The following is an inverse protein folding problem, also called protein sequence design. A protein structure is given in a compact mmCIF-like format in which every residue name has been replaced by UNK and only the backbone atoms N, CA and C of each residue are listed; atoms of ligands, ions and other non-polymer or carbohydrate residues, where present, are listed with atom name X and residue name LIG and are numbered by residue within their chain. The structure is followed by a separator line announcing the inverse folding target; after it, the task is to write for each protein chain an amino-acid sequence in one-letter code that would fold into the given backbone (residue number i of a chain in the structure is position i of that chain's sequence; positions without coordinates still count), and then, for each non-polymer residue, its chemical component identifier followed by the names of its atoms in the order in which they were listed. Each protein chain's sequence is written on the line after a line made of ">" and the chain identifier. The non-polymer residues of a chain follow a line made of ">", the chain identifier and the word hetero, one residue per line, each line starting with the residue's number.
data_IF_024917820814
#
_entry.id   IF_024917820814
#
_cell.length_a   1.000
_cell.length_b   1.000
_cell.length_c   1.000
_cell.angle_alpha   90.00
_cell.angle_beta   90.00
_cell.angle_gamma   90.00
#
_symmetry.space_group_name_H-M   'P 1'
#
loop_
_entity.id
_entity.type
_entity.pdbx_description
1 polymer ?
#
# COMPACT_ATOMS: atom_id res chain seq x y z
N UNK A 1 -5.11 -5.77 44.59
CA UNK A 1 -5.82 -5.76 43.88
C UNK A 1 -5.80 -6.43 42.54
N UNK A 2 -6.22 -7.40 41.66
CA UNK A 2 -5.71 -7.74 40.31
C UNK A 2 -5.88 -6.26 39.63
N UNK A 3 -5.26 -6.20 38.72
CA UNK A 3 -6.07 -4.28 37.90
C UNK A 3 -6.62 -4.95 36.99
N UNK A 4 -7.44 -4.19 36.73
CA UNK A 4 -8.76 -4.58 36.25
C UNK A 4 -7.99 -4.81 34.55
N UNK A 5 -8.74 -5.27 33.84
CA UNK A 5 -8.03 -6.00 32.35
C UNK A 5 -9.18 -5.37 31.33
N UNK A 6 -8.14 -4.17 30.69
CA UNK A 6 -9.44 -3.34 29.61
C UNK A 6 -10.03 -4.27 28.80
N UNK A 7 -11.53 -3.95 29.46
CA UNK A 7 -12.32 -5.04 28.63
C UNK A 7 -12.43 -5.08 27.19
N UNK A 8 -11.53 -3.97 26.28
CA UNK A 8 -11.85 -3.85 24.81
C UNK A 8 -9.96 -4.48 24.63
N UNK A 9 -9.65 -5.09 24.94
CA UNK A 9 -8.10 -5.92 25.02
C UNK A 9 -8.08 -6.66 23.86
N UNK A 10 -8.93 -7.93 23.80
CA UNK A 10 -9.32 -8.57 22.89
C UNK A 10 -9.72 -7.80 21.41
N UNK A 11 -10.54 -6.82 21.17
CA UNK A 11 -10.94 -6.42 20.45
C UNK A 11 -9.37 -5.38 19.91
N UNK A 12 -8.67 -4.91 20.73
CA UNK A 12 -7.67 -4.47 20.23
C UNK A 12 -6.60 -5.13 19.46
N UNK A 13 -6.45 -6.50 20.21
CA UNK A 13 -5.77 -7.68 19.30
C UNK A 13 -5.94 -8.30 17.77
N UNK A 14 -7.32 -8.36 17.79
CA UNK A 14 -8.37 -8.25 16.72
C UNK A 14 -7.61 -7.22 15.78
N UNK A 15 -7.56 -6.14 15.99
CA UNK A 15 -8.00 -4.72 15.17
C UNK A 15 -5.96 -4.70 14.74
N UNK A 16 -4.87 -5.09 15.57
CA UNK A 16 -3.46 -5.44 15.38
C UNK A 16 -3.61 -5.92 14.19
N UNK A 17 -3.88 -7.32 14.13
CA UNK A 17 -3.61 -8.60 13.05
C UNK A 17 -4.51 -8.21 12.08
N UNK A 18 -5.41 -7.43 11.84
CA UNK A 18 -5.94 -7.01 10.94
C UNK A 18 -4.91 -5.53 10.20
N UNK A 19 -4.70 -4.76 10.86
CA UNK A 19 -3.30 -4.36 10.24
C UNK A 19 -2.06 -4.54 10.21
N UNK A 20 -1.49 -5.89 10.34
CA UNK A 20 -0.55 -6.28 10.12
C UNK A 20 -0.64 -7.56 8.59
N UNK A 21 -1.75 -8.10 8.50
CA UNK A 21 -2.59 -8.56 7.27
C UNK A 21 -2.99 -7.19 6.41
N UNK A 22 -3.32 -6.16 6.71
CA UNK A 22 -3.10 -4.86 5.94
C UNK A 22 -1.91 -4.77 5.29
N UNK A 23 -0.88 -4.57 5.80
CA UNK A 23 0.62 -4.40 5.82
C UNK A 23 1.17 -5.11 4.14
N UNK A 24 0.90 -6.57 4.90
CA UNK A 24 1.42 -7.76 3.74
C UNK A 24 0.76 -7.51 2.59
N UNK A 25 -0.41 -7.45 2.95
CA UNK A 25 -1.63 -7.35 1.18
C UNK A 25 -0.78 -5.64 0.41
N UNK A 26 -0.25 -4.61 1.49
CA UNK A 26 0.12 -3.75 0.97
C UNK A 26 1.30 -3.93 0.10
N UNK A 27 1.94 -4.42 1.05
CA UNK A 27 3.21 -5.27 0.36
C UNK A 27 3.00 -6.04 -0.74
N UNK A 28 2.28 -6.70 -1.11
CA UNK A 28 1.81 -8.16 -1.68
C UNK A 28 2.05 -7.17 -3.17
N UNK A 29 1.00 -5.74 -3.16
CA UNK A 29 0.26 -5.27 -3.95
C UNK A 29 1.53 -4.23 -5.09
N UNK A 30 2.60 -3.90 -4.31
CA UNK A 30 3.57 -3.19 -4.64
C UNK A 30 4.53 -4.16 -5.40
N UNK A 31 4.52 -5.09 -4.79
CA UNK A 31 5.79 -6.44 -5.26
C UNK A 31 4.80 -6.67 -7.06
N UNK A 32 3.73 -6.82 -6.67
CA UNK A 32 2.93 -6.93 -8.47
C UNK A 32 2.77 -5.53 -8.86
N UNK A 33 3.12 -4.52 -8.76
CA UNK A 33 2.93 -3.38 -9.29
C UNK A 33 4.34 -3.22 -9.99
N UNK A 34 5.59 -3.65 -9.00
CA UNK A 34 6.69 -3.53 -9.42
C UNK A 34 7.13 -4.41 -10.61
N UNK A 35 6.99 -5.88 -10.71
CA UNK A 35 6.52 -6.82 -11.56
C UNK A 35 5.97 -6.25 -13.11
N UNK A 36 5.04 -5.45 -12.88
CA UNK A 36 3.87 -5.05 -14.00
C UNK A 36 4.73 -4.26 -15.11
N UNK A 37 5.43 -3.02 -13.58
CA UNK A 37 6.24 -2.02 -14.61
C UNK A 37 7.75 -2.25 -15.31
N UNK A 38 8.40 -3.61 -14.29
CA UNK A 38 9.56 -4.46 -15.06
C UNK A 38 9.14 -4.99 -16.82
N UNK A 39 7.54 -5.58 -16.85
CA UNK A 39 7.40 -6.12 -17.63
C UNK A 39 6.86 -4.59 -19.33
N UNK A 40 6.58 -3.96 -18.16
CA UNK A 40 6.18 -2.70 -19.30
C UNK A 40 7.43 -2.07 -19.96
N UNK A 41 8.61 -2.03 -19.04
CA UNK A 41 9.86 -1.18 -19.52
C UNK A 41 10.33 -2.90 -20.99
N UNK A 42 10.27 -4.49 -20.21
CA UNK A 42 10.93 -4.76 -21.47
C UNK A 42 10.28 -4.67 -22.58
N UNK A 43 8.85 -4.74 -22.54
CA UNK A 43 8.11 -3.92 -23.94
C UNK A 43 8.12 -2.96 -24.93
N UNK A 44 8.54 -1.55 -23.92
CA UNK A 44 9.01 -0.69 -24.65
C UNK A 44 10.18 -0.60 -24.84
N UNK A 45 11.08 -1.19 -24.51
CA UNK A 45 12.44 -1.63 -24.87
C UNK A 45 12.38 -2.45 -26.58
N UNK A 46 11.53 -3.87 -26.40
CA UNK A 46 11.25 -4.45 -27.93
C UNK A 46 10.50 -3.29 -28.48
N UNK A 47 9.68 -2.55 -28.31
CA UNK A 47 9.19 -1.44 -29.20
C UNK A 47 10.12 -0.80 -29.85
N UNK A 48 11.01 0.12 -28.65
CA UNK A 48 12.00 0.90 -29.66
C UNK A 48 13.06 0.38 -30.01
N UNK A 49 13.47 -0.80 -29.78
CA UNK A 49 14.00 -1.84 -31.30
C UNK A 49 13.40 -1.87 -32.88
N UNK A 50 12.39 -2.18 -32.54
CA UNK A 50 11.54 -2.01 -33.32
C UNK A 50 11.33 -0.86 -34.64
N UNK A 51 10.95 -0.08 -33.92
CA UNK A 51 10.96 1.57 -34.15
C UNK A 51 12.40 1.65 -34.53
N UNK A 52 13.73 1.79 -34.14
CA UNK A 52 14.60 1.97 -34.48
C UNK A 52 15.05 0.70 -35.86
N UNK A 53 14.74 -0.58 -35.81
CA UNK A 53 15.41 -1.21 -37.12
C UNK A 53 13.83 -0.57 -38.65
N UNK A 54 12.49 -0.18 -37.95
CA UNK A 54 12.41 0.23 -39.04
C UNK A 54 12.72 1.89 -39.42
N UNK A 55 13.37 3.03 -38.75
CA UNK A 55 14.04 4.00 -38.73
C UNK A 55 15.39 4.00 -39.94
N UNK A 56 15.97 2.41 -39.12
CA UNK A 56 17.35 2.70 -40.01
C UNK A 56 17.12 1.53 -41.52
N UNK A 57 15.68 0.98 -42.03
CA UNK A 57 15.32 0.59 -42.87
C UNK A 57 14.50 1.43 -43.88
N UNK A 58 14.20 2.63 -43.50
CA UNK A 58 13.43 3.61 -44.07
C UNK A 58 14.99 4.51 -44.85
N UNK A 59 15.71 4.98 -43.50
CA UNK A 59 16.92 5.59 -44.50
C UNK A 59 17.56 4.80 -45.16
N UNK A 60 17.79 3.39 -45.11
CA UNK A 60 18.43 2.60 -46.27
C UNK A 60 17.95 3.02 -47.37
N UNK A 61 16.21 2.93 -47.91
CA UNK A 61 15.82 2.88 -48.72
C UNK A 61 16.01 4.13 -49.06
N UNK A 62 15.64 5.20 -48.62
CA UNK A 62 16.21 6.85 -49.05
C UNK A 62 17.57 7.09 -49.78
N UNK A 63 18.36 6.44 -48.80
CA UNK A 63 19.86 6.46 -49.51
C UNK A 63 20.43 5.50 -50.91
N UNK A 64 19.31 4.27 -51.19
CA UNK A 64 19.55 3.58 -52.30
C UNK A 64 18.12 4.36 -53.38
N UNK A 65 17.67 5.32 -52.99
CA UNK A 65 16.61 5.98 -54.13
C UNK A 65 17.39 6.93 -54.45
N UNK A 66 18.58 7.50 -53.52
CA UNK A 66 19.62 8.73 -53.96
C UNK A 66 20.66 8.63 -54.98
N UNK A 67 20.68 7.12 -54.56
CA UNK A 67 21.47 6.32 -55.53
C UNK A 67 21.04 5.90 -56.60
N UNK A 68 19.91 5.81 -57.26
CA UNK A 68 19.30 5.43 -58.29
C UNK A 68 18.81 4.23 -58.32
N UNK A 69 18.92 3.45 -57.84
CA UNK A 69 18.75 2.18 -57.55
C UNK A 69 16.95 1.89 -58.83
N UNK A 70 16.73 0.25 -59.35
CA UNK A 70 15.68 -0.18 -59.90
C UNK A 70 14.40 -0.24 -59.21
N UNK A 71 13.57 0.24 -59.97
CA UNK A 71 12.31 0.19 -59.27
C UNK A 71 11.54 -1.25 -58.60
N UNK A 72 12.02 -2.12 -58.83
CA UNK A 72 11.82 -3.41 -57.99
C UNK A 72 12.40 -3.43 -56.82
N UNK A 73 12.96 -3.60 -56.92
CA UNK A 73 14.15 -3.28 -55.36
C UNK A 73 13.28 -2.35 -54.16
N UNK A 74 13.28 -0.87 -54.94
CA UNK A 74 12.22 -0.14 -54.47
C UNK A 74 10.53 -0.35 -53.89
N UNK A 75 10.02 -1.40 -54.55
CA UNK A 75 8.89 -1.94 -54.12
C UNK A 75 9.37 -3.00 -52.99
N UNK A 76 10.21 -3.87 -53.06
CA UNK A 76 10.39 -4.82 -52.30
C UNK A 76 10.44 -4.01 -50.84
N UNK A 77 11.61 -3.09 -50.64
CA UNK A 77 11.74 -2.41 -49.43
C UNK A 77 10.57 -1.65 -48.73
N UNK A 78 9.51 -1.28 -49.57
CA UNK A 78 8.59 -0.38 -49.19
C UNK A 78 7.62 -2.13 -48.57
N UNK A 79 7.60 -2.89 -49.37
CA UNK A 79 6.32 -4.05 -48.40
C UNK A 79 7.16 -4.46 -47.49
N UNK A 80 8.59 -4.64 -47.15
CA UNK A 80 9.42 -4.81 -46.04
C UNK A 80 8.69 -4.11 -44.59
N UNK A 81 9.00 -2.42 -45.25
CA UNK A 81 8.73 -1.64 -44.09
C UNK A 81 7.25 -1.85 -43.83
N UNK A 82 6.30 -1.88 -44.93
CA UNK A 82 4.65 -2.53 -44.11
C UNK A 82 4.89 -3.24 -43.16
N UNK A 83 5.53 -4.33 -43.28
CA UNK A 83 5.48 -5.80 -42.55
C UNK A 83 5.76 -5.10 -41.05
N UNK A 84 7.54 -4.33 -41.28
CA UNK A 84 7.82 -3.98 -39.70
C UNK A 84 6.80 -2.59 -39.31
N UNK A 85 6.30 -1.75 -39.86
CA UNK A 85 4.73 -1.00 -39.63
C UNK A 85 3.63 -1.64 -38.83
N UNK A 86 3.80 -2.49 -39.43
CA UNK A 86 2.70 -3.75 -38.95
C UNK A 86 2.71 -4.45 -37.42
N UNK A 87 4.21 -4.76 -37.61
CA UNK A 87 5.13 -5.67 -36.01
C UNK A 87 5.18 -4.32 -35.01
N UNK A 88 5.58 -3.13 -35.61
CA UNK A 88 5.62 -1.95 -34.23
C UNK A 88 4.46 -1.63 -33.82
N UNK A 89 3.00 -1.45 -34.69
CA UNK A 89 1.82 -1.27 -34.35
C UNK A 89 1.12 -2.43 -33.54
N UNK A 90 1.75 -3.59 -33.69
CA UNK A 90 1.29 -4.64 -32.74
C UNK A 90 1.90 -4.67 -31.20
N UNK A 91 2.92 -4.20 -30.96
CA UNK A 91 4.43 -3.84 -30.07
C UNK A 91 3.33 -2.90 -29.67
N UNK A 92 3.25 -1.57 -29.95
CA UNK A 92 2.50 -0.55 -29.35
C UNK A 92 0.95 -0.83 -28.63
N UNK A 93 0.21 -1.65 -29.55
CA UNK A 93 -1.01 -2.93 -28.94
C UNK A 93 -0.62 -3.16 -27.50
N UNK A 94 0.58 -3.70 -27.62
CA UNK A 94 0.97 -4.56 -26.25
C UNK A 94 1.10 -3.35 -25.22
N UNK A 95 2.30 -2.72 -25.26
CA UNK A 95 2.49 -1.41 -24.30
C UNK A 95 1.23 -0.79 -24.29
N UNK A 96 -0.01 -0.46 -25.02
CA UNK A 96 -0.75 -0.13 -24.66
C UNK A 96 -1.93 -0.75 -23.43
N UNK A 97 -1.73 -1.83 -23.73
CA UNK A 97 -2.74 -3.04 -22.71
C UNK A 97 -1.66 -3.45 -21.71
N UNK A 98 -0.32 -3.09 -21.74
CA UNK A 98 0.76 -3.59 -20.58
C UNK A 98 0.39 -2.23 -19.44
N UNK A 99 0.34 -0.88 -20.17
CA UNK A 99 -0.07 0.79 -19.58
C UNK A 99 -1.38 0.38 -18.40
N UNK A 100 -2.36 -0.20 -18.99
CA UNK A 100 -3.54 -0.25 -18.74
C UNK A 100 -3.52 -1.36 -17.38
N UNK A 101 -2.72 -2.55 -17.28
CA UNK A 101 -2.44 -3.60 -16.22
C UNK A 101 -1.88 -2.58 -15.28
N UNK A 102 -0.89 -1.77 -15.62
CA UNK A 102 0.21 -1.03 -14.62
C UNK A 102 -0.40 0.04 -13.73
N UNK A 103 -1.87 0.45 -14.55
CA UNK A 103 -2.52 1.47 -14.22
C UNK A 103 -3.50 0.77 -12.92
N UNK A 104 -3.90 -0.34 -13.35
CA UNK A 104 -4.89 -1.10 -12.34
C UNK A 104 -4.14 -1.80 -11.38
N UNK A 105 -3.18 -2.04 -11.05
CA UNK A 105 -2.00 -2.33 -10.27
C UNK A 105 -1.90 -1.24 -9.06
N UNK A 106 -1.44 -0.04 -9.47
CA UNK A 106 -1.32 1.55 -8.78
C UNK A 106 -2.50 1.58 -8.13
N UNK A 107 -4.22 1.62 -9.12
CA UNK A 107 -5.33 1.75 -8.27
C UNK A 107 -5.49 0.37 -7.15
N UNK A 108 -5.05 -0.59 -7.42
CA UNK A 108 -4.63 -1.27 -6.10
C UNK A 108 -3.79 -1.17 -5.12
N UNK A 109 -2.81 -0.85 -5.53
CA UNK A 109 -2.28 -0.20 -4.42
C UNK A 109 -2.56 0.58 -3.52
N UNK A 110 -3.06 1.53 -4.20
CA UNK A 110 -3.86 2.82 -3.11
C UNK A 110 -4.82 2.14 -2.62
N UNK A 111 -5.64 1.24 -2.98
CA UNK A 111 -6.97 0.90 -2.56
C UNK A 111 -6.27 0.60 -1.08
N UNK A 112 -5.58 -0.51 -1.11
CA UNK A 112 -5.02 -1.26 0.02
C UNK A 112 -4.07 -0.07 0.78
N UNK A 113 -3.58 1.01 0.44
CA UNK A 113 -3.14 1.94 1.38
C UNK A 113 -4.20 2.68 2.57
N UNK A 114 -5.13 2.95 1.10
CA UNK A 114 -6.46 3.52 2.10
C UNK A 114 -7.29 2.94 3.18
N UNK A 115 -6.96 1.18 2.93
CA UNK A 115 -7.66 0.31 4.03
C UNK A 115 -6.78 0.44 4.94
N UNK A 116 -4.99 0.18 4.73
CA UNK A 116 -4.51 -0.14 5.91
C UNK A 116 -4.32 1.80 6.86
N UNK A 117 -4.78 2.61 6.10
CA UNK A 117 -4.49 3.75 7.09
C UNK A 117 -5.84 3.87 7.42
N UNK A 118 -7.17 3.69 7.09
CA UNK A 118 -8.57 3.27 8.13
C UNK A 118 -8.19 2.20 9.28
N UNK A 119 -7.26 1.33 8.84
CA UNK A 119 -7.29 0.48 10.22
C UNK A 119 -6.27 0.84 11.06
N UNK A 120 -5.22 1.82 10.39
CA UNK A 120 -4.21 2.36 11.74
C UNK A 120 -5.31 3.62 12.31
N UNK A 121 -6.22 4.22 11.87
CA UNK A 121 -6.96 5.17 12.72
C UNK A 121 -7.55 4.52 13.70
N UNK A 122 -8.54 3.11 13.20
CA UNK A 122 -9.11 2.44 14.56
C UNK A 122 -8.48 1.85 15.27
N UNK A 123 -7.24 1.55 15.20
CA UNK A 123 -6.22 1.26 16.44
C UNK A 123 -5.43 2.47 17.65
N UNK A 124 -5.57 3.74 16.39
CA UNK A 124 -5.01 5.05 17.18
C UNK A 124 -6.55 5.14 18.30
N UNK A 125 -7.92 5.04 17.78
CA UNK A 125 -9.04 4.90 18.40
C UNK A 125 -9.02 4.41 19.78
N UNK A 126 -8.75 3.33 19.84
CA UNK A 126 -8.65 1.92 20.99
C UNK A 126 -7.90 2.37 21.52
N UNK A 127 -6.39 3.03 21.08
CA UNK A 127 -5.37 3.07 22.33
C UNK A 127 -5.98 4.40 22.86
N UNK A 128 -6.45 5.23 22.54
CA UNK A 128 -6.72 6.68 22.94
C UNK A 128 -7.92 6.34 23.93
N UNK A 129 -8.48 5.54 23.65
CA UNK A 129 -9.88 5.07 24.80
C UNK A 129 -9.08 4.37 25.84
N UNK A 130 -8.46 3.39 25.21
CA UNK A 130 -7.54 2.47 26.76
C UNK A 130 -6.42 3.72 27.51
N UNK A 131 -6.42 4.81 27.37
CA UNK A 131 -5.26 5.61 28.12
C UNK A 131 -6.79 6.64 28.80
N UNK A 132 -7.85 6.36 28.46
CA UNK A 132 -8.83 7.28 29.17
C UNK A 132 -9.32 6.36 30.13
N UNK A 133 -9.44 5.08 29.92
CA UNK A 133 -9.64 4.37 30.64
C UNK A 133 -9.09 3.88 32.04
N UNK A 134 -7.77 4.14 31.58
CA UNK A 134 -7.22 3.44 32.23
C UNK A 134 -6.42 4.92 33.03
N UNK A 135 -7.12 5.81 33.02
CA UNK A 135 -6.97 6.99 33.47
C UNK A 135 -8.31 6.89 34.90
N UNK A 136 -9.43 6.92 34.67
CA UNK A 136 -11.03 6.57 35.11
C UNK A 136 -10.50 5.47 35.93
N UNK A 137 -9.65 4.60 36.08
CA UNK A 137 -9.64 2.96 36.88
C UNK A 137 -8.92 3.83 38.17
N UNK A 138 -7.68 4.76 37.76
CA UNK A 138 -6.67 5.14 38.47
C UNK A 138 -7.50 5.91 39.04
N UNK A 139 -8.56 7.03 38.85
CA UNK A 139 -8.85 7.95 39.68
C UNK A 139 -10.17 6.95 40.68
N UNK A 140 -10.81 5.63 40.06
CA UNK A 140 -11.81 5.00 41.09
C UNK A 140 -11.11 4.12 42.32
N UNK A 141 -9.87 4.07 41.85
CA UNK A 141 -9.20 3.44 43.03
C UNK A 141 -8.52 4.51 44.06
N UNK A 142 -7.54 5.55 43.42
CA UNK A 142 -7.62 6.65 44.21
C UNK A 142 -8.67 7.05 45.39
N UNK A 143 -9.73 7.21 45.00
CA UNK A 143 -11.10 7.79 45.19
C UNK A 143 -11.78 6.71 46.08
N UNK A 144 -11.63 5.15 46.14
CA UNK A 144 -11.68 4.27 46.79
C UNK A 144 -10.85 4.30 47.91
N UNK A 145 -9.40 4.44 47.68
CA UNK A 145 -8.28 4.14 49.05
C UNK A 145 -8.63 5.15 49.73
N UNK A 146 -9.00 6.53 49.80
CA UNK A 146 -9.09 7.88 50.09
C UNK A 146 -11.07 7.32 51.17
N UNK A 147 -11.79 6.70 50.91
CA UNK A 147 -12.81 6.48 51.64
C UNK A 147 -12.35 5.13 52.33
N UNK A 148 -11.98 4.24 52.38
CA UNK A 148 -11.12 3.09 52.95
C UNK A 148 -9.87 4.00 54.23
N UNK A 149 -9.39 4.79 53.88
CA UNK A 149 -8.57 5.73 54.62
C UNK A 149 -9.06 6.89 55.60
N UNK A 150 -10.32 7.26 55.32
CA UNK A 150 -11.26 7.86 56.38
C UNK A 150 -12.08 7.42 57.18
N UNK A 151 -12.09 5.95 56.34
CA UNK A 151 -12.97 4.91 57.42
C UNK A 151 -12.11 4.19 58.53
N UNK A 152 -10.71 3.96 58.38
CA UNK A 152 -9.38 3.78 59.26
C UNK A 152 -10.13 4.54 60.34
N UNK A 153 -9.29 5.62 59.71
CA UNK A 153 -9.08 6.82 60.55
C UNK A 153 -10.37 7.18 61.56
N UNK A 154 -11.22 7.17 61.12
CA UNK A 154 -12.62 7.04 61.77
C UNK A 154 -12.89 5.98 62.87
N UNK A 155 -12.83 5.11 62.60
CA UNK A 155 -12.50 4.16 63.35
C UNK A 155 -11.69 3.48 64.38
N UNK A 156 -10.56 4.08 64.13
CA UNK A 156 -9.35 4.71 65.25
C UNK A 156 -9.56 5.75 65.96
N UNK A 157 -10.14 6.73 65.79
CA UNK A 157 -10.43 7.76 66.47
C UNK A 157 -11.90 7.41 67.31
N UNK A 158 -12.95 6.45 66.92
CA UNK A 158 -13.83 6.35 68.21
C UNK A 158 -12.76 5.19 68.75
N UNK A 159 -12.49 4.00 68.34
CA UNK A 159 -11.78 3.24 69.13
C UNK A 159 -10.94 4.26 70.50
N UNK A 160 -10.27 5.01 70.43
CA UNK A 160 -9.33 6.10 71.18
C UNK A 160 -10.33 6.33 72.16
N UNK A 161 -11.54 7.17 71.59
CA UNK A 161 -12.36 7.24 72.53
C UNK A 161 -13.39 6.77 73.89
N UNK A 162 -13.43 6.01 73.04
CA UNK A 162 -13.91 4.52 74.00
C UNK A 162 -12.98 4.20 74.71
N UNK A 163 -11.95 3.96 74.66
CA UNK A 163 -10.83 3.81 75.75
C UNK A 163 -10.46 4.78 76.67
N UNK A 164 -11.39 6.31 76.41
CA UNK A 164 -10.91 7.25 78.01
C UNK A 164 -9.44 7.63 77.17
N UNK A 165 -8.83 7.80 76.31
CA UNK A 165 -7.69 8.43 76.00
C UNK A 165 -8.65 9.78 75.03
#
# INVERSE_FOLDING_TARGET
>A
MAQPQYPLEQLVRIKKRRLEEAEKVLKQKKEELEQEKKKQEELEEARNETFRHKQDKMTQLRDEMDRGTTSDKIKIAREYIKVVDEELKQKEKKVQDQIKKVEEARQKVEEARKDLVKKQQDIEKLNMHRKEWDKEMKALEEHQMAIETDEIGSAMHNIRKLKGE
#
